data_IF_790813017306
#
_entry.id   IF_790813017306
#
_cell.length_a   1.000
_cell.length_b   1.000
_cell.length_c   1.000
_cell.angle_alpha   90.00
_cell.angle_beta   90.00
_cell.angle_gamma   90.00
#
_symmetry.space_group_name_H-M   'P 1'
#
loop_
_entity.id
_entity.type
_entity.pdbx_description
1 polymer ?
#
# COMPACT_ATOMS: atom_id res chain seq x y z
N UNK A 1 7.77 29.34 -15.74
CA UNK A 1 8.01 28.96 -14.64
C UNK A 1 7.21 27.47 -14.16
N UNK A 2 8.16 26.22 -13.89
CA UNK A 2 7.41 25.07 -13.77
C UNK A 2 6.41 24.86 -12.84
N UNK A 3 4.95 24.49 -13.39
CA UNK A 3 3.91 24.16 -12.88
C UNK A 3 4.22 23.60 -11.43
N UNK A 4 3.52 24.50 -10.32
CA UNK A 4 3.42 23.55 -8.76
C UNK A 4 2.40 22.67 -8.55
N UNK A 5 3.19 21.03 -8.93
CA UNK A 5 2.22 19.97 -8.63
C UNK A 5 0.97 19.80 -7.19
N UNK A 6 1.68 20.67 -6.38
CA UNK A 6 1.35 20.58 -5.14
C UNK A 6 0.26 21.47 -5.13
N UNK A 7 0.24 22.50 -5.84
CA UNK A 7 -1.04 23.44 -6.16
C UNK A 7 -2.21 23.07 -6.74
N UNK A 8 -1.82 22.23 -8.12
CA UNK A 8 -2.20 21.62 -8.85
C UNK A 8 -3.40 20.57 -8.15
N UNK A 9 -2.33 19.83 -7.72
CA UNK A 9 -3.45 19.10 -7.06
C UNK A 9 -4.66 19.16 -6.11
N UNK A 10 -3.51 19.91 -4.71
CA UNK A 10 -5.05 21.02 -3.90
C UNK A 10 -6.10 21.74 -4.32
N UNK A 11 -6.17 22.13 -5.31
CA UNK A 11 -6.74 22.97 -6.41
C UNK A 11 -7.87 21.98 -7.00
N UNK A 12 -7.69 20.86 -7.60
CA UNK A 12 -8.75 19.51 -8.16
C UNK A 12 -9.16 19.47 -6.57
N UNK A 13 -8.49 18.98 -5.20
CA UNK A 13 -9.48 18.25 -3.96
C UNK A 13 -10.46 19.82 -3.37
N UNK A 14 -9.92 20.92 -3.87
CA UNK A 14 -11.04 21.96 -3.65
C UNK A 14 -12.08 22.18 -5.10
N UNK A 15 -12.25 21.89 -5.63
CA UNK A 15 -12.51 21.85 -6.42
C UNK A 15 -12.43 22.97 -7.33
N UNK A 16 -11.47 23.82 -7.00
CA UNK A 16 -11.05 24.91 -7.97
C UNK A 16 -10.59 24.75 -9.79
N UNK A 17 -10.65 25.81 -10.46
CA UNK A 17 -10.42 25.84 -11.82
C UNK A 17 -9.02 25.16 -11.81
N UNK A 18 -8.13 24.50 -12.81
CA UNK A 18 -7.19 23.65 -12.73
C UNK A 18 -6.70 24.36 -14.46
N UNK A 19 -5.69 24.68 -14.50
CA UNK A 19 -4.79 24.50 -16.16
C UNK A 19 -5.08 23.02 -16.62
N UNK A 20 -5.04 22.06 -16.11
CA UNK A 20 -5.00 20.84 -16.66
C UNK A 20 -5.15 19.86 -15.64
N UNK A 21 -6.07 18.41 -16.11
CA UNK A 21 -6.06 17.72 -15.39
C UNK A 21 -5.14 16.94 -14.78
N UNK A 22 -4.33 16.90 -13.64
CA UNK A 22 -3.69 16.02 -13.57
C UNK A 22 -3.05 14.69 -13.17
N UNK A 23 -2.07 14.01 -13.61
CA UNK A 23 -1.89 12.36 -13.87
C UNK A 23 -1.29 11.47 -12.94
N UNK A 24 -1.69 10.48 -12.79
CA UNK A 24 -0.26 9.54 -11.44
C UNK A 24 -0.80 8.20 -12.25
N UNK A 25 0.63 8.06 -12.08
CA UNK A 25 0.59 6.32 -12.57
C UNK A 25 1.13 6.03 -11.12
N UNK A 26 0.97 4.28 -11.16
CA UNK A 26 1.67 3.70 -10.50
C UNK A 26 2.07 2.39 -11.03
N UNK A 27 2.88 1.73 -10.59
CA UNK A 27 3.72 0.56 -10.36
C UNK A 27 3.78 -0.51 -9.76
N UNK A 28 3.89 -1.36 -9.82
CA UNK A 28 4.46 -2.42 -8.47
C UNK A 28 5.61 -2.89 -8.89
N UNK A 29 6.92 -3.06 -8.02
CA UNK A 29 8.22 -3.09 -8.64
C UNK A 29 8.85 -4.10 -8.02
N UNK A 30 8.36 -5.02 -6.86
CA UNK A 30 8.21 -6.62 -7.27
C UNK A 30 7.87 -7.55 -7.98
N UNK A 31 8.51 -8.26 -8.23
CA UNK A 31 7.93 -9.65 -9.35
C UNK A 31 6.56 -10.30 -8.70
N UNK A 32 6.81 -10.43 -7.35
CA UNK A 32 5.75 -11.30 -6.44
C UNK A 32 4.97 -9.81 -5.81
N UNK A 33 4.32 -9.30 -5.78
CA UNK A 33 3.58 -8.04 -5.54
C UNK A 33 2.84 -8.17 -4.02
N UNK A 34 2.00 -9.38 -4.09
CA UNK A 34 1.31 -9.88 -2.90
C UNK A 34 1.83 -11.05 -2.19
N UNK A 35 3.09 -11.93 -2.84
CA UNK A 35 3.88 -12.74 -1.99
C UNK A 35 4.85 -12.14 -1.71
N UNK A 36 5.02 -11.27 -2.07
CA UNK A 36 6.55 -10.42 -1.52
C UNK A 36 6.86 -10.25 -0.16
N UNK A 37 7.66 -10.71 0.52
CA UNK A 37 7.18 -10.25 2.30
C UNK A 37 9.14 -9.23 2.24
N UNK A 38 8.97 -8.19 2.35
CA UNK A 38 10.11 -7.24 2.71
C UNK A 38 10.27 -7.43 4.43
N UNK A 39 9.22 -7.80 5.37
CA UNK A 39 9.59 -8.44 6.56
C UNK A 39 10.78 -9.11 7.01
N UNK A 40 10.51 -10.81 6.35
CA UNK A 40 11.43 -11.01 6.25
C UNK A 40 12.24 -11.41 5.31
N UNK A 41 12.31 -10.27 4.21
CA UNK A 41 13.32 -10.03 3.06
C UNK A 41 13.90 -8.29 3.42
N UNK A 42 14.01 -7.82 3.92
CA UNK A 42 14.20 -6.44 3.67
C UNK A 42 14.99 -5.62 2.48
N UNK A 43 15.73 -6.42 1.92
CA UNK A 43 16.75 -6.15 1.00
C UNK A 43 15.39 -5.48 -0.37
N UNK A 44 14.62 -6.75 0.13
CA UNK A 44 13.05 -5.90 -1.04
C UNK A 44 12.48 -4.87 -1.04
N UNK A 45 12.41 -3.99 0.20
CA UNK A 45 12.28 -2.68 0.24
C UNK A 45 13.16 -2.00 -0.02
N UNK A 46 14.92 -1.76 -0.16
CA UNK A 46 15.60 -1.12 -1.06
C UNK A 46 15.52 -1.00 -2.49
N UNK A 47 14.72 -2.10 -3.57
CA UNK A 47 14.65 -2.49 -4.15
C UNK A 47 13.39 -1.46 -5.02
N UNK A 48 12.22 -1.88 -3.97
CA UNK A 48 11.27 -1.03 -4.33
C UNK A 48 11.20 0.48 -3.90
N UNK A 49 12.23 1.03 -3.52
CA UNK A 49 12.35 2.12 -2.97
C UNK A 49 13.51 3.05 -4.48
N UNK A 50 14.02 2.07 -4.70
CA UNK A 50 14.79 2.49 -6.04
C UNK A 50 13.56 2.12 -7.47
N UNK A 51 13.13 1.13 -7.40
CA UNK A 51 12.17 0.97 -8.48
C UNK A 51 11.67 2.31 -8.67
N UNK A 52 10.08 2.26 -7.40
CA UNK A 52 9.82 3.48 -7.33
C UNK A 52 10.07 4.95 -7.82
N UNK A 53 11.67 5.42 -7.43
CA UNK A 53 12.17 6.39 -7.88
C UNK A 53 12.78 6.62 -9.10
N UNK A 54 12.67 5.63 -9.45
CA UNK A 54 13.23 5.76 -10.96
C UNK A 54 12.11 5.84 -12.09
N UNK A 55 11.01 5.28 -11.37
CA UNK A 55 9.67 5.41 -12.16
C UNK A 55 9.05 6.57 -12.33
N UNK A 56 9.23 7.76 -10.78
CA UNK A 56 9.02 8.61 -11.02
C UNK A 56 10.17 9.68 -11.56
N UNK A 57 11.30 9.16 -11.93
CA UNK A 57 11.84 9.99 -12.70
C UNK A 57 11.72 10.17 -14.13
N UNK A 58 11.52 9.01 -14.77
CA UNK A 58 10.96 8.57 -16.06
C UNK A 58 9.43 9.25 -16.49
N UNK A 59 8.58 9.13 -15.51
CA UNK A 59 7.21 9.40 -15.73
C UNK A 59 6.94 10.85 -15.52
N UNK A 60 7.52 11.63 -14.30
CA UNK A 60 7.20 12.99 -14.35
C UNK A 60 6.21 12.68 -13.54
N UNK A 61 4.93 12.14 -12.91
CA UNK A 61 3.78 12.02 -12.42
C UNK A 61 3.58 13.39 -11.46
N UNK A 62 2.61 13.85 -11.40
CA UNK A 62 1.94 14.92 -10.75
C UNK A 62 1.30 14.61 -9.39
N UNK A 63 1.42 13.10 -9.07
CA UNK A 63 1.33 12.88 -7.87
C UNK A 63 2.48 11.37 -7.27
N UNK A 64 2.70 10.70 -6.43
CA UNK A 64 3.24 9.31 -5.97
C UNK A 64 2.06 9.18 -5.41
N UNK A 65 1.86 7.64 -6.00
CA UNK A 65 1.36 6.71 -4.93
C UNK A 65 2.66 5.59 -4.20
N UNK A 66 2.96 5.82 -2.98
CA UNK A 66 3.72 5.11 -2.67
C UNK A 66 2.74 3.83 -2.81
N UNK A 67 3.98 2.58 -2.89
CA UNK A 67 3.13 1.18 -3.00
C UNK A 67 3.57 0.33 -1.88
N UNK A 68 2.77 -0.60 -1.38
CA UNK A 68 2.87 -1.25 -0.32
C UNK A 68 3.96 -2.32 -0.56
N UNK A 69 4.23 -2.90 -1.99
CA UNK A 69 5.22 -3.50 -2.32
C UNK A 69 6.11 -4.15 -1.17
N UNK A 70 5.93 -5.75 -0.95
CA UNK A 70 6.69 -6.08 0.47
C UNK A 70 5.81 -6.41 1.77
N UNK A 71 5.24 -5.37 1.95
CA UNK A 71 4.16 -4.95 3.26
C UNK A 71 3.22 -5.58 2.79
N UNK A 72 2.70 -6.12 1.81
CA UNK A 72 1.26 -6.53 1.30
C UNK A 72 0.41 -7.53 2.73
N UNK A 73 0.90 -8.24 3.33
CA UNK A 73 0.71 -9.68 3.82
C UNK A 73 1.15 -9.19 5.36
N UNK A 74 -0.10 -9.46 6.23
CA UNK A 74 -0.17 -8.78 7.73
C UNK A 74 0.86 -10.08 8.41
N UNK A 75 1.43 -9.66 9.26
CA UNK A 75 2.28 -10.65 9.95
C UNK A 75 1.77 -11.56 11.18
N UNK A 76 0.79 -12.04 10.82
CA UNK A 76 -0.28 -13.03 11.79
C UNK A 76 -0.33 -14.43 11.56
N UNK A 77 0.32 -15.54 12.63
CA UNK A 77 -0.05 -16.62 12.29
C UNK A 77 -1.26 -17.08 11.57
N UNK A 78 -2.35 -16.51 12.16
CA UNK A 78 -3.52 -17.14 11.51
C UNK A 78 -3.62 -16.87 10.09
N UNK A 79 -3.14 -15.79 9.85
CA UNK A 79 -2.99 -15.57 7.87
C UNK A 79 -2.61 -16.63 7.21
N UNK A 80 -1.14 -17.12 7.84
CA UNK A 80 -0.67 -17.98 7.25
C UNK A 80 -1.16 -19.37 6.94
N UNK A 81 -2.42 -20.23 7.48
CA UNK A 81 -3.17 -20.92 7.02
C UNK A 81 -4.52 -20.36 6.48
N UNK A 82 -5.13 -21.55 6.20
CA UNK A 82 -6.93 -21.13 5.52
C UNK A 82 -7.84 -21.11 6.53
N UNK A 83 -8.36 -19.72 6.56
CA UNK A 83 -9.31 -19.58 7.45
C UNK A 83 -10.60 -20.27 7.41
N UNK A 84 -11.60 -20.75 7.86
CA UNK A 84 -12.37 -21.30 7.95
C UNK A 84 -13.73 -20.64 7.97
N UNK A 85 -13.87 -19.56 9.09
CA UNK A 85 -15.07 -18.57 9.11
C UNK A 85 -14.92 -17.31 10.07
N UNK A 86 -15.48 -16.42 10.23
CA UNK A 86 -15.53 -15.48 10.64
C UNK A 86 -14.82 -15.07 12.19
N UNK A 87 -14.75 -16.73 12.88
CA UNK A 87 -14.03 -16.91 14.37
C UNK A 87 -12.79 -16.42 14.07
N UNK A 88 -11.80 -17.16 12.87
CA UNK A 88 -10.73 -17.16 12.75
C UNK A 88 -10.16 -15.58 12.60
N UNK A 89 -11.03 -14.97 11.77
CA UNK A 89 -10.92 -13.38 11.70
C UNK A 89 -10.66 -12.47 12.99
N UNK A 90 -11.62 -12.70 13.35
CA UNK A 90 -11.67 -12.21 14.87
C UNK A 90 -10.82 -12.87 16.04
N UNK A 91 -10.47 -13.61 15.91
CA UNK A 91 -9.20 -14.53 16.33
C UNK A 91 -7.69 -13.65 16.09
N UNK A 92 -7.75 -12.82 14.87
CA UNK A 92 -6.62 -11.81 14.66
C UNK A 92 -6.75 -10.58 15.63
N UNK A 93 -5.78 -11.08 16.25
CA UNK A 93 -5.39 -9.78 17.26
C UNK A 93 -4.32 -8.74 16.12
N UNK A 94 -5.01 -7.29 16.63
CA UNK A 94 -4.48 -6.42 16.34
C UNK A 94 -2.72 -6.17 16.32
N UNK A 95 -1.87 -5.99 15.73
CA UNK A 95 -0.28 -5.81 15.77
C UNK A 95 -0.88 -3.74 16.80
N UNK A 96 0.50 -3.50 17.63
CA UNK A 96 0.42 -2.74 18.19
C UNK A 96 1.37 -1.38 17.00
N UNK A 97 0.49 -0.15 17.31
CA UNK A 97 1.27 0.92 16.17
C UNK A 97 2.79 1.01 16.43
N UNK A 98 3.25 0.50 17.32
CA UNK A 98 4.67 0.51 17.83
C UNK A 98 5.17 -1.08 17.47
N UNK A 99 5.10 -1.65 16.96
CA UNK A 99 5.36 -2.59 15.90
C UNK A 99 6.18 -2.52 14.95
N UNK A 100 7.25 -3.84 15.06
CA UNK A 100 8.42 -3.13 13.89
C UNK A 100 7.97 -3.37 12.43
N UNK A 101 6.65 -4.17 12.41
CA UNK A 101 6.21 -4.19 11.27
C UNK A 101 5.37 -2.75 10.47
N UNK A 102 4.89 -2.39 11.97
CA UNK A 102 4.44 -0.78 11.14
C UNK A 102 5.27 0.38 11.29
N UNK A 103 6.51 0.23 11.88
CA UNK A 103 7.86 1.10 12.05
C UNK A 103 8.65 0.47 10.52
N UNK A 104 8.38 -0.63 10.02
CA UNK A 104 9.15 -0.88 9.04
C UNK A 104 8.81 0.10 7.59
N UNK A 105 7.03 -0.13 7.51
CA UNK A 105 6.34 0.61 6.56
C UNK A 105 6.98 2.22 6.97
N UNK A 106 6.41 2.77 8.13
CA UNK A 106 6.53 4.57 8.77
C UNK A 106 8.00 4.32 8.11
N UNK A 107 9.45 3.79 8.07
CA UNK A 107 10.32 4.22 7.45
C UNK A 107 10.74 4.58 6.19
N UNK A 108 9.70 3.41 5.37
CA UNK A 108 9.93 2.86 3.69
C UNK A 108 9.20 4.34 3.19
N UNK A 109 7.66 4.49 4.20
CA UNK A 109 6.79 6.30 3.79
C UNK A 109 8.03 7.41 4.05
N UNK A 110 8.27 7.58 5.20
CA UNK A 110 9.05 8.33 5.12
C UNK A 110 10.39 8.71 4.35
N UNK A 111 10.92 7.74 3.86
CA UNK A 111 12.35 8.24 2.56
C UNK A 111 11.51 8.76 1.57
N UNK A 112 10.57 8.12 0.91
CA UNK A 112 9.84 9.11 -0.20
C UNK A 112 9.41 9.81 0.40
N UNK A 113 8.93 10.91 1.22
CA UNK A 113 8.54 12.16 1.33
C UNK A 113 9.51 12.30 1.33
N UNK A 114 10.90 12.16 2.06
CA UNK A 114 12.01 13.23 2.05
C UNK A 114 12.70 13.49 1.39
N UNK A 115 12.73 13.01 0.24
CA UNK A 115 13.10 12.58 -1.23
C UNK A 115 12.15 12.94 -2.04
N UNK A 116 11.13 13.03 -2.26
CA UNK A 116 10.15 13.59 -3.20
C UNK A 116 9.16 14.52 -2.78
N UNK A 117 8.58 14.58 -1.38
CA UNK A 117 7.57 15.49 -0.98
C UNK A 117 7.30 17.14 -1.37
N UNK A 118 8.78 17.63 -1.12
CA UNK A 118 8.77 19.10 -1.65
C UNK A 118 8.22 18.93 -3.17
N UNK A 119 8.50 18.29 -4.03
CA UNK A 119 8.20 18.44 -5.39
C UNK A 119 7.09 17.86 -5.61
N UNK A 120 6.37 17.04 -5.10
CA UNK A 120 4.90 16.34 -5.36
C UNK A 120 4.31 15.96 -4.10
N UNK A 121 3.20 15.82 -4.31
CA UNK A 121 2.18 14.91 -3.50
C UNK A 121 2.58 13.45 -3.44
N UNK A 122 2.84 12.87 -1.81
CA UNK A 122 2.35 11.91 -1.90
C UNK A 122 1.11 10.54 -1.16
N UNK A 123 0.49 10.31 -1.90
CA UNK A 123 -0.41 9.24 -1.20
C UNK A 123 -0.02 8.12 -0.53
N UNK A 124 -0.23 7.46 0.54
CA UNK A 124 0.05 6.33 0.92
C UNK A 124 -1.58 5.24 0.57
N UNK A 125 -1.51 4.03 -0.16
CA UNK A 125 -2.72 3.27 -0.25
C UNK A 125 -2.99 2.23 0.96
N UNK A 126 -4.29 2.60 1.92
CA UNK A 126 -5.04 1.63 2.79
C UNK A 126 -5.91 0.73 2.28
N UNK A 127 -5.74 -0.71 2.35
CA UNK A 127 -6.35 -1.32 1.89
C UNK A 127 -7.62 -1.69 3.01
N UNK A 128 -9.13 -2.15 2.55
CA UNK A 128 -10.06 -2.29 3.18
C UNK A 128 -9.35 -3.99 4.51
N UNK A 129 -9.61 -3.45 5.36
CA UNK A 129 -8.91 -5.18 6.17
C UNK A 129 -9.71 -6.50 5.98
N UNK A 130 -11.30 -6.26 5.61
CA UNK A 130 -11.55 -7.68 5.01
C UNK A 130 -10.92 -8.02 3.46
N UNK A 131 -10.43 -6.60 2.29
CA UNK A 131 -9.98 -7.42 1.10
C UNK A 131 -8.53 -7.60 1.33
N UNK A 132 -7.82 -7.01 2.28
CA UNK A 132 -6.52 -7.45 2.24
C UNK A 132 -6.55 -9.21 2.92
N UNK A 133 -7.66 -9.54 3.56
CA UNK A 133 -7.59 -10.81 3.97
C UNK A 133 -7.58 -11.65 3.10
N UNK A 134 -8.76 -11.41 2.16
CA UNK A 134 -9.39 -12.06 0.85
C UNK A 134 -7.84 -11.63 0.21
N UNK A 135 -7.40 -11.35 -0.27
CA UNK A 135 -5.40 -11.35 -1.02
C UNK A 135 -5.34 -12.66 -0.70
N UNK A 136 -4.65 -12.02 0.88
CA UNK A 136 -3.50 -13.06 1.63
C UNK A 136 -4.06 -14.75 1.61
N UNK A 137 -5.99 -14.64 1.73
CA UNK A 137 -5.68 -16.02 1.48
C UNK A 137 -5.83 -16.95 0.53
N UNK A 138 -6.42 -15.94 -0.69
CA UNK A 138 -6.21 -16.28 -2.39
C UNK A 138 -4.81 -16.78 -2.54
N UNK A 139 -3.70 -15.88 -2.44
CA UNK A 139 -2.18 -15.99 -2.62
C UNK A 139 -1.88 -17.43 -2.04
N UNK A 140 -2.64 -17.79 -0.97
CA UNK A 140 -2.10 -19.15 -0.58
C UNK A 140 -3.44 -20.44 -1.46
N UNK A 141 -3.96 -19.90 -2.25
CA UNK A 141 -4.54 -20.59 -2.80
C UNK A 141 -5.92 -20.99 -2.50
N UNK A 142 -6.31 -20.47 -1.35
CA UNK A 142 -7.95 -20.32 -0.60
C UNK A 142 -8.41 -19.48 -1.11
N UNK A 143 -9.71 -19.86 -1.53
CA UNK A 143 -10.63 -18.77 -1.87
C UNK A 143 -12.15 -18.68 -0.50
N UNK A 144 -12.05 -17.35 -0.49
CA UNK A 144 -13.13 -16.97 0.70
C UNK A 144 -13.41 -15.95 0.32
N UNK A 145 -14.81 -15.64 1.05
CA UNK A 145 -15.57 -14.32 0.47
C UNK A 145 -16.30 -14.16 1.90
N UNK A 146 -15.39 -12.85 2.64
CA UNK A 146 -15.86 -12.27 4.32
C UNK A 146 -17.33 -11.31 4.08
N UNK A 147 -17.63 -11.07 2.84
CA UNK A 147 -18.76 -10.52 2.58
C UNK A 147 -20.37 -11.74 2.98
N UNK A 148 -19.76 -12.82 2.13
CA UNK A 148 -20.65 -13.84 2.52
C UNK A 148 -20.79 -14.19 3.77
N UNK A 149 -19.47 -14.08 4.88
CA UNK A 149 -19.79 -14.69 6.05
C UNK A 149 -20.45 -13.39 6.80
N UNK A 150 -19.81 -12.35 6.54
CA UNK A 150 -21.07 -11.14 7.45
C UNK A 150 -21.88 -11.30 6.86
N UNK A 151 -22.86 -12.09 6.41
CA UNK A 151 -24.07 -11.97 5.75
C UNK A 151 -25.09 -13.17 6.79
N UNK A 152 -23.99 -14.19 7.09
CA UNK A 152 -24.35 -15.15 7.87
C UNK A 152 -24.57 -15.12 9.25
N UNK A 153 -23.14 -14.24 9.55
CA UNK A 153 -22.75 -13.93 11.22
C UNK A 153 -22.37 -12.47 11.39
N UNK A 154 -23.34 -11.72 11.42
CA UNK A 154 -23.59 -10.49 11.38
C UNK A 154 -22.66 -10.07 12.73
#
# INVERSE_FOLDING_TARGET
>A
MAENRRELIQAVFHNEEVSRVPAGFWHHFLQDEVGADAWERPELTEKALAGQGAFYKEFSADLIKIMTDGFFGYPHPLLKQKLEGPKDVIAITPLGRESDWFQAQIRYAKKLVETYGKEVPLFYNLFAVPRTIEFVQKNLGNAIDIADWLKKEP
#
